data_IF_104165919354
#
_entry.id   IF_104165919354
#
_cell.length_a   1.000
_cell.length_b   1.000
_cell.length_c   1.000
_cell.angle_alpha   90.00
_cell.angle_beta   90.00
_cell.angle_gamma   90.00
#
_symmetry.space_group_name_H-M   'P 1'
#
loop_
_entity.id
_entity.type
_entity.pdbx_description
1 polymer ?
#
# COMPACT_ATOMS: atom_id res chain seq x y z
N UNK A 1 28.82 -60.92 -62.96
CA UNK A 1 28.55 -60.20 -61.51
C UNK A 1 29.70 -59.85 -60.58
N UNK A 2 29.56 -59.01 -61.18
CA UNK A 2 30.75 -57.43 -60.58
C UNK A 2 30.39 -57.09 -59.17
N UNK A 3 30.51 -56.99 -58.49
CA UNK A 3 30.69 -55.94 -57.28
C UNK A 3 31.28 -54.84 -57.63
N UNK A 4 30.65 -53.19 -57.02
CA UNK A 4 30.03 -53.04 -55.53
C UNK A 4 30.15 -51.67 -55.77
N UNK A 5 29.32 -50.94 -55.45
CA UNK A 5 29.26 -49.15 -55.53
C UNK A 5 29.87 -48.86 -54.42
N UNK A 6 30.50 -47.27 -54.68
CA UNK A 6 30.68 -46.26 -54.02
C UNK A 6 31.05 -45.75 -52.79
N UNK A 7 31.98 -45.06 -52.46
CA UNK A 7 32.32 -43.70 -51.87
C UNK A 7 32.04 -43.24 -50.05
N UNK A 8 32.31 -43.62 -49.23
CA UNK A 8 32.22 -42.74 -48.26
C UNK A 8 32.56 -41.94 -47.72
N UNK A 9 32.09 -40.73 -48.10
CA UNK A 9 32.64 -39.08 -47.57
C UNK A 9 31.71 -39.19 -46.20
N UNK A 10 32.89 -38.59 -45.18
CA UNK A 10 32.16 -38.77 -43.50
C UNK A 10 31.91 -36.84 -43.66
N UNK A 11 30.41 -36.82 -43.96
CA UNK A 11 29.77 -35.78 -43.78
C UNK A 11 30.35 -34.72 -42.15
N UNK A 12 30.69 -34.08 -41.71
CA UNK A 12 31.19 -33.34 -40.21
C UNK A 12 29.50 -32.26 -40.38
N UNK A 13 29.33 -32.43 -39.30
CA UNK A 13 27.88 -32.37 -38.63
C UNK A 13 28.71 -30.82 -37.79
N UNK A 14 28.45 -30.18 -38.16
CA UNK A 14 28.64 -28.73 -37.39
C UNK A 14 27.80 -28.15 -36.04
N UNK A 15 27.75 -28.51 -35.28
CA UNK A 15 27.06 -28.48 -34.30
C UNK A 15 26.70 -26.87 -33.44
N UNK A 16 26.14 -26.41 -33.90
CA UNK A 16 25.79 -24.87 -33.69
C UNK A 16 25.41 -24.56 -31.92
N UNK A 17 26.11 -24.51 -31.18
CA UNK A 17 25.60 -24.31 -29.87
C UNK A 17 25.33 -22.80 -30.07
N UNK A 18 24.11 -22.42 -30.35
CA UNK A 18 23.17 -21.23 -29.49
C UNK A 18 23.30 -20.72 -27.98
N UNK A 19 24.71 -19.98 -27.72
CA UNK A 19 24.42 -19.34 -26.12
C UNK A 19 23.63 -18.08 -26.00
N UNK A 20 22.42 -18.83 -25.53
CA UNK A 20 21.26 -17.34 -25.47
C UNK A 20 21.97 -16.78 -24.32
N UNK A 21 22.38 -15.58 -24.28
CA UNK A 21 23.04 -14.84 -23.26
C UNK A 21 21.50 -14.85 -22.52
N UNK A 22 21.32 -15.03 -21.35
CA UNK A 22 20.23 -14.67 -20.54
C UNK A 22 20.67 -12.97 -20.11
N UNK A 23 20.34 -12.10 -20.58
CA UNK A 23 20.06 -10.71 -20.29
C UNK A 23 19.15 -10.67 -19.57
N UNK A 24 19.12 -10.31 -17.73
CA UNK A 24 17.99 -9.90 -16.75
C UNK A 24 17.60 -8.82 -17.10
N UNK A 25 16.37 -9.28 -18.32
CA UNK A 25 15.35 -7.92 -18.18
C UNK A 25 15.34 -7.35 -16.87
N UNK A 26 15.28 -5.90 -16.17
CA UNK A 26 15.36 -5.16 -15.92
C UNK A 26 13.45 -5.23 -15.64
N UNK A 27 12.77 -5.84 -14.32
CA UNK A 27 11.31 -5.75 -13.25
C UNK A 27 10.57 -4.38 -13.66
N UNK A 28 10.04 -4.30 -14.97
CA UNK A 28 9.58 -2.44 -14.18
C UNK A 28 9.12 -2.22 -13.06
N UNK A 29 9.46 -1.52 -12.48
CA UNK A 29 8.80 -1.22 -10.98
C UNK A 29 7.51 -0.24 -11.11
N UNK A 30 6.37 -1.71 -10.48
CA UNK A 30 4.82 -1.67 -10.15
C UNK A 30 4.83 -0.13 -9.80
N UNK A 31 3.94 0.66 -10.01
CA UNK A 31 3.66 2.15 -9.69
C UNK A 31 2.76 1.65 -8.08
N UNK A 32 2.77 2.52 -7.28
CA UNK A 32 2.07 2.09 -5.96
C UNK A 32 0.71 2.25 -6.24
N UNK A 33 0.05 1.65 -5.53
CA UNK A 33 -1.51 1.42 -5.60
C UNK A 33 -1.77 2.37 -4.38
N UNK A 34 -2.63 3.59 -5.17
CA UNK A 34 -3.17 4.63 -3.76
C UNK A 34 -4.70 4.36 -3.41
N UNK A 35 -4.98 4.64 -2.50
CA UNK A 35 -6.84 4.64 -1.96
C UNK A 35 -6.66 5.97 -1.10
N UNK A 36 -7.68 6.96 -2.05
CA UNK A 36 -8.09 8.29 -1.53
C UNK A 36 -9.37 8.69 -0.67
N UNK A 37 -9.50 9.17 0.56
CA UNK A 37 -10.72 8.86 1.29
C UNK A 37 -10.33 10.43 1.94
N UNK A 38 -12.49 10.66 1.76
CA UNK A 38 -12.63 12.01 1.91
C UNK A 38 -13.38 11.56 3.21
N UNK A 39 -13.23 12.35 4.58
CA UNK A 39 -13.70 12.15 5.55
C UNK A 39 -14.40 13.23 6.38
N UNK A 40 -15.67 13.31 6.70
CA UNK A 40 -16.18 13.70 7.71
C UNK A 40 -16.23 13.70 9.35
N UNK A 41 -15.47 14.76 10.01
CA UNK A 41 -15.20 14.83 11.45
C UNK A 41 -16.76 14.74 12.10
N UNK A 42 -17.28 13.82 12.48
CA UNK A 42 -18.34 13.99 13.18
C UNK A 42 -18.09 14.04 14.95
N UNK A 43 -17.56 14.33 15.16
CA UNK A 43 -16.69 14.34 16.63
C UNK A 43 -16.53 15.97 16.55
N UNK A 44 -16.05 16.84 15.72
CA UNK A 44 -15.72 18.33 15.63
C UNK A 44 -14.49 18.54 16.15
N UNK A 45 -13.71 17.44 16.41
CA UNK A 45 -12.56 17.38 17.76
C UNK A 45 -11.39 17.81 16.80
N UNK A 46 -11.78 18.11 15.30
CA UNK A 46 -9.86 17.82 15.11
C UNK A 46 -9.03 17.04 14.74
N UNK A 47 -9.14 15.96 15.24
CA UNK A 47 -8.50 14.98 15.31
C UNK A 47 -8.49 13.64 14.28
N UNK A 48 -9.67 13.81 13.54
CA UNK A 48 -10.62 12.51 12.46
C UNK A 48 -10.03 13.60 11.30
N UNK A 49 -9.13 13.13 10.72
CA UNK A 49 -8.84 13.86 9.44
C UNK A 49 -9.85 13.97 8.53
N UNK A 50 -10.13 15.25 7.23
CA UNK A 50 -10.87 14.86 6.60
C UNK A 50 -10.46 14.45 5.41
N UNK A 51 -9.16 14.23 4.97
CA UNK A 51 -8.91 13.62 4.02
C UNK A 51 -7.53 12.66 4.66
N UNK A 52 -7.68 11.26 3.96
CA UNK A 52 -6.45 10.52 4.22
C UNK A 52 -6.48 9.49 2.85
N UNK A 53 -4.71 9.53 2.81
CA UNK A 53 -4.42 9.05 1.56
C UNK A 53 -3.46 7.55 2.45
N UNK A 54 -3.80 6.39 1.61
CA UNK A 54 -2.91 5.22 1.94
C UNK A 54 -2.01 4.85 0.79
N UNK A 55 -1.20 4.48 0.50
CA UNK A 55 -0.24 4.11 -0.76
C UNK A 55 0.57 2.69 -0.10
N UNK A 56 0.23 1.77 -0.98
CA UNK A 56 0.80 0.54 -1.13
C UNK A 56 1.85 0.17 -2.14
N UNK A 57 3.26 0.20 -1.67
CA UNK A 57 3.77 -0.53 -2.61
C UNK A 57 3.41 -1.45 -2.83
N UNK A 58 3.66 -2.15 -4.20
CA UNK A 58 3.34 -3.35 -5.22
C UNK A 58 5.09 -3.61 -6.15
N UNK A 59 5.73 -3.44 -5.83
CA UNK A 59 7.00 -4.04 -6.66
C UNK A 59 8.54 -3.08 -5.37
N UNK A 60 9.41 -4.09 -6.09
CA UNK A 60 10.79 -3.39 -5.20
C UNK A 60 11.00 -4.06 -3.87
N UNK A 61 11.62 -3.23 -3.17
CA UNK A 61 12.58 -3.79 -1.65
C UNK A 61 11.48 -3.77 -0.64
N UNK A 62 10.58 -2.94 -1.11
CA UNK A 62 9.38 -2.39 0.14
C UNK A 62 7.68 -3.31 -0.48
N UNK A 63 7.64 -4.08 -1.20
CA UNK A 63 6.98 -4.49 -1.19
C UNK A 63 5.71 -5.09 -0.63
N UNK A 64 4.39 -4.55 -0.66
CA UNK A 64 3.42 -4.59 0.78
C UNK A 64 3.40 -3.60 1.68
N UNK A 65 4.61 -2.89 1.60
CA UNK A 65 4.99 -1.65 2.88
C UNK A 65 3.34 -1.08 2.19
N UNK A 66 2.38 -0.39 3.54
CA UNK A 66 1.59 0.29 3.60
C UNK A 66 2.17 1.94 4.17
N UNK A 67 1.80 3.03 3.39
CA UNK A 67 1.63 4.46 4.02
C UNK A 67 1.01 5.19 4.18
N UNK A 68 0.48 6.05 5.12
CA UNK A 68 -0.62 6.55 5.23
C UNK A 68 -0.24 8.49 5.38
N UNK A 69 -1.03 9.26 5.07
CA UNK A 69 -0.58 10.66 4.77
C UNK A 69 -2.30 11.30 4.94
N UNK A 70 -2.06 11.81 6.00
CA UNK A 70 -3.01 13.03 6.19
C UNK A 70 -2.29 14.40 6.65
N UNK A 71 -3.78 15.79 6.64
CA UNK A 71 -3.37 16.64 7.53
C UNK A 71 -2.95 17.00 8.58
N UNK A 72 -3.66 16.24 9.76
CA UNK A 72 -2.71 16.11 11.14
C UNK A 72 -1.40 15.43 10.84
N UNK A 73 -1.10 14.34 10.27
CA UNK A 73 0.81 14.23 9.95
C UNK A 73 1.50 15.19 9.36
N UNK A 74 0.55 15.74 8.18
CA UNK A 74 1.28 17.18 7.63
C UNK A 74 2.06 17.82 8.71
N UNK A 75 0.49 18.26 9.42
CA UNK A 75 1.19 19.24 10.63
C UNK A 75 2.18 18.53 11.50
N UNK A 76 1.77 17.62 12.57
CA UNK A 76 2.63 17.29 13.23
C UNK A 76 3.84 16.47 12.69
N UNK A 77 4.26 16.02 12.02
CA UNK A 77 5.40 15.07 11.35
C UNK A 77 5.75 16.07 10.12
N UNK A 78 5.12 16.26 9.65
CA UNK A 78 5.42 16.59 7.80
C UNK A 78 5.62 15.59 6.59
N UNK A 79 5.50 14.05 7.09
CA UNK A 79 5.67 13.12 6.40
C UNK A 79 4.78 11.90 6.63
N UNK A 80 4.55 10.42 5.59
CA UNK A 80 3.79 9.64 5.80
C UNK A 80 4.20 8.75 7.14
N UNK A 81 3.70 7.67 7.55
CA UNK A 81 4.00 7.29 8.21
C UNK A 81 3.54 5.60 7.93
N UNK A 82 4.20 4.70 8.20
CA UNK A 82 3.53 2.89 8.53
C UNK A 82 2.16 2.95 8.85
N UNK A 83 1.69 1.77 8.05
CA UNK A 83 0.62 1.63 8.18
C UNK A 83 0.11 0.08 8.23
N UNK A 84 -0.72 -0.32 9.21
CA UNK A 84 -0.96 -1.95 8.75
C UNK A 84 -2.59 -2.47 9.14
N UNK A 85 -2.15 -3.51 8.23
CA UNK A 85 -3.56 -4.42 8.25
C UNK A 85 -4.39 -4.27 9.43
N UNK A 86 -5.11 -4.08 9.99
CA UNK A 86 -5.50 -4.67 11.28
C UNK A 86 -6.43 -5.61 11.47
N UNK A 87 -7.25 -6.08 9.87
CA UNK A 87 -8.47 -7.08 9.86
C UNK A 87 -8.86 -6.47 8.30
N UNK A 88 -9.15 -7.74 7.47
CA UNK A 88 -9.04 -8.04 6.45
C UNK A 88 -10.01 -9.50 6.22
N UNK A 89 -11.35 -9.00 5.75
CA UNK A 89 -12.34 -10.07 5.44
C UNK A 89 -13.36 -9.81 4.06
N UNK A 90 -14.27 -10.63 3.92
CA UNK A 90 -15.12 -10.27 2.55
C UNK A 90 -15.72 -8.92 2.37
N UNK A 91 -16.06 -8.51 3.55
CA UNK A 91 -16.63 -7.19 3.75
C UNK A 91 -16.07 -6.01 3.86
N UNK A 92 -14.94 -5.70 4.38
CA UNK A 92 -14.34 -4.76 4.65
C UNK A 92 -12.57 -5.05 5.02
N UNK A 93 -12.06 -3.68 4.96
CA UNK A 93 -10.76 -3.85 5.38
C UNK A 93 -10.33 -2.97 6.59
N UNK A 94 -9.62 -3.21 7.77
CA UNK A 94 -8.84 -2.11 8.20
C UNK A 94 -7.85 -1.49 8.37
N UNK A 95 -7.48 -0.41 8.17
CA UNK A 95 -5.82 -0.07 8.27
C UNK A 95 -6.03 0.44 9.94
N UNK A 96 -4.63 0.27 10.25
CA UNK A 96 -4.69 1.34 11.39
C UNK A 96 -2.97 1.80 11.52
N UNK A 97 -2.82 3.26 12.24
CA UNK A 97 -1.46 3.63 12.48
C UNK A 97 -2.10 4.39 13.91
N UNK A 98 -0.31 4.51 14.39
CA UNK A 98 -0.39 5.73 15.62
C UNK A 98 0.35 6.51 16.02
N UNK A 99 0.40 7.36 16.61
CA UNK A 99 1.46 8.75 16.54
C UNK A 99 1.94 8.42 17.95
N UNK A 100 2.79 8.94 18.47
CA UNK A 100 3.21 8.59 19.76
C UNK A 100 3.57 10.37 20.36
N UNK A 101 3.78 10.64 21.58
CA UNK A 101 4.04 11.84 22.07
C UNK A 101 3.38 13.44 21.34
N UNK A 102 1.84 12.97 21.14
CA UNK A 102 0.90 14.51 20.33
C UNK A 102 0.76 15.61 20.97
N UNK A 103 1.19 16.75 21.04
CA UNK A 103 1.16 17.88 21.64
C UNK A 103 -0.10 18.45 20.72
N UNK A 104 -1.09 19.02 20.91
CA UNK A 104 -1.33 19.85 20.04
C UNK A 104 -1.34 21.82 20.55
N UNK A 105 -1.81 22.59 19.45
CA UNK A 105 -1.30 24.07 19.81
C UNK A 105 -1.91 24.60 20.94
N UNK A 106 -3.03 23.84 21.05
CA UNK A 106 -3.83 23.95 22.80
C UNK A 106 -2.88 23.62 23.87
N UNK A 107 -2.04 22.41 23.91
CA UNK A 107 -0.88 22.68 24.82
C UNK A 107 -1.50 21.16 25.40
N UNK A 108 -2.49 20.53 24.50
CA UNK A 108 -3.02 19.37 25.33
C UNK A 108 -1.61 17.55 25.05
N UNK A 109 -1.86 16.96 25.77
CA UNK A 109 -0.96 16.02 25.67
C UNK A 109 -1.56 14.53 25.83
N UNK A 110 -1.17 14.12 24.67
CA UNK A 110 -1.72 12.41 24.54
C UNK A 110 0.02 11.74 24.15
N UNK A 111 -0.03 10.74 25.24
CA UNK A 111 0.99 9.75 25.10
C UNK A 111 0.68 8.58 23.46
N UNK A 112 0.11 8.93 23.29
CA UNK A 112 -0.73 7.76 22.27
C UNK A 112 -1.75 8.27 21.47
N UNK A 113 -1.96 8.39 19.98
CA UNK A 113 -3.05 8.40 19.60
C UNK A 113 -3.44 7.56 18.09
N UNK A 114 -3.89 6.50 18.57
CA UNK A 114 -4.68 5.35 17.44
C UNK A 114 -5.36 5.58 16.57
N UNK A 115 -5.29 5.65 15.28
CA UNK A 115 -6.39 5.55 14.20
C UNK A 115 -6.79 3.90 13.89
N UNK A 116 -8.02 4.12 13.44
CA UNK A 116 -8.42 2.73 12.84
C UNK A 116 -9.39 3.46 11.51
N UNK A 117 -9.14 3.41 10.18
CA UNK A 117 -9.66 3.15 9.41
C UNK A 117 -10.29 1.75 9.11
N UNK A 118 -11.73 2.17 8.62
CA UNK A 118 -12.12 0.82 7.91
C UNK A 118 -12.95 1.01 7.19
N UNK A 119 -12.86 0.58 5.76
CA UNK A 119 -13.50 0.42 4.65
C UNK A 119 -14.11 -0.90 4.14
N UNK A 120 -15.54 -0.44 3.64
CA UNK A 120 -16.26 -1.79 2.84
C UNK A 120 -15.72 -1.53 1.88
N UNK A 121 -15.73 -2.74 1.62
CA UNK A 121 -15.40 -3.26 -0.46
C UNK A 121 -16.36 -3.34 -1.30
N UNK A 122 -17.70 -3.42 -0.80
CA UNK A 122 -18.84 -2.93 -1.58
C UNK A 122 -19.08 -1.91 -2.50
N UNK A 123 -18.73 -0.73 -1.02
CA UNK A 123 -19.33 0.83 -1.79
C UNK A 123 -18.16 1.63 -1.46
N UNK A 124 -17.37 1.45 -0.69
CA UNK A 124 -15.77 2.29 -0.15
C UNK A 124 -16.69 2.78 0.62
N UNK A 125 -17.47 2.57 1.39
CA UNK A 125 -17.92 3.68 2.31
C UNK A 125 -16.56 3.08 3.84
N UNK A 126 -16.68 4.46 4.29
CA UNK A 126 -15.78 4.18 5.49
C UNK A 126 -15.71 4.79 6.57
N UNK A 127 -14.98 4.20 7.87
CA UNK A 127 -15.43 4.44 8.37
C UNK A 127 -13.84 4.98 9.47
N UNK A 128 -13.34 6.04 10.39
CA UNK A 128 -12.41 6.28 11.08
C UNK A 128 -12.53 6.34 12.71
N UNK A 129 -11.68 5.99 13.46
CA UNK A 129 -11.57 6.35 14.87
C UNK A 129 -10.56 6.45 15.19
N UNK A 130 -10.31 7.73 16.20
CA UNK A 130 -9.24 8.29 16.64
C UNK A 130 -9.37 7.98 18.15
N UNK A 131 -8.47 7.23 18.75
CA UNK A 131 -8.78 6.88 20.76
C UNK A 131 -7.31 7.60 20.71
N UNK A 132 -7.30 8.18 21.94
CA UNK A 132 -6.16 8.86 22.77
C UNK A 132 -5.98 7.86 23.59
N UNK A 133 -5.12 7.37 24.12
CA UNK A 133 -4.36 6.76 25.29
C UNK A 133 -4.52 7.57 26.43
N UNK A 134 -5.26 6.42 27.12
CA UNK A 134 -5.33 7.67 29.04
C UNK A 134 -7.21 7.77 28.99
N UNK A 135 -7.42 8.23 27.55
CA UNK A 135 -8.91 8.69 27.52
C UNK A 135 -9.95 7.80 27.07
N UNK A 136 -11.08 8.57 27.60
CA UNK A 136 -12.48 6.84 27.41
C UNK A 136 -13.19 7.43 26.04
N UNK A 137 -12.67 8.58 25.47
CA UNK A 137 -13.27 9.56 24.13
C UNK A 137 -12.72 8.82 23.10
N UNK A 138 -13.76 8.64 22.17
CA UNK A 138 -13.42 7.88 20.80
C UNK A 138 -13.81 8.83 19.95
N UNK A 139 -13.24 9.47 19.09
CA UNK A 139 -13.13 10.58 17.93
C UNK A 139 -13.07 10.08 16.62
N UNK A 140 -14.35 10.03 16.07
CA UNK A 140 -15.05 9.44 14.70
C UNK A 140 -15.76 10.38 13.27
N UNK A 141 -15.07 9.57 12.56
CA UNK A 141 -15.67 10.02 11.03
C UNK A 141 -15.90 8.74 10.48
N UNK A 142 -16.83 10.06 9.21
CA UNK A 142 -17.54 9.08 8.32
C UNK A 142 -17.43 9.29 6.91
N UNK A 143 -17.28 8.66 6.38
CA UNK A 143 -16.98 9.36 4.40
C UNK A 143 -16.81 7.72 2.84
N UNK A 144 -16.00 8.20 2.67
CA UNK A 144 -16.21 7.46 1.02
C UNK A 144 -14.56 7.04 1.01
N UNK A 145 -14.01 5.68 0.21
CA UNK A 145 -12.78 5.77 0.08
C UNK A 145 -13.00 5.40 -1.70
N UNK A 146 -12.00 5.82 -2.74
CA UNK A 146 -12.00 5.49 -3.85
C UNK A 146 -10.16 5.14 -4.34
N UNK A 147 -9.99 4.85 -5.48
CA UNK A 147 -9.20 4.92 -6.50
C UNK A 147 -8.95 6.51 -6.63
N UNK A 148 -7.43 6.84 -7.00
CA UNK A 148 -7.43 8.27 -7.61
C UNK A 148 -8.01 8.58 -8.94
N UNK A 149 -8.99 9.81 -9.01
CA UNK A 149 -10.25 9.76 -10.32
C UNK A 149 -10.91 9.24 -10.38
N UNK A 150 -11.47 7.86 -9.49
CA UNK A 150 -12.66 7.12 -9.42
C UNK A 150 -13.59 7.54 -8.42
N UNK A 151 -14.44 8.94 -8.71
CA UNK A 151 -15.25 8.90 -7.92
C UNK A 151 -17.17 8.37 -8.58
#
# INVERSE_FOLDING_TARGET
>A
MNTGVDSMRPIIRATALCLFALTPMPAAAQEPVVMMCRITDESGTGWVPEFIMLTRQTSGPHEGRIEVFDPILKDLLGRPIPAQVTADDARARSYGWALAGVRNRSGQRTERLDYRLTVSKRDGSAQVAATALGYDNVMTGSGVCGSPGGG
#
